data_IF_596654873231
#
_entry.id   IF_596654873231
#
_cell.length_a   1.000
_cell.length_b   1.000
_cell.length_c   1.000
_cell.angle_alpha   90.00
_cell.angle_beta   90.00
_cell.angle_gamma   90.00
#
_symmetry.space_group_name_H-M   'P 1'
#
loop_
_entity.id
_entity.type
_entity.pdbx_description
1 polymer ?
#
# COMPACT_ATOMS: atom_id res chain seq x y z
N UNK A 1 30.94 61.54 -5.36
CA UNK A 1 30.00 60.92 -3.70
C UNK A 1 28.56 61.24 -4.40
N UNK A 2 27.84 60.80 -3.91
CA UNK A 2 26.54 60.79 -4.18
C UNK A 2 26.08 58.87 -3.04
N UNK A 3 25.58 59.77 -2.19
CA UNK A 3 24.98 58.59 -1.33
C UNK A 3 23.75 58.59 -2.02
N UNK A 4 23.41 57.15 -1.67
CA UNK A 4 21.71 56.47 -2.03
C UNK A 4 21.21 55.18 -0.57
N UNK A 5 20.25 56.23 -0.35
CA UNK A 5 19.73 55.77 0.59
C UNK A 5 18.93 54.91 0.10
N UNK A 6 18.91 53.09 0.64
CA UNK A 6 17.88 52.30 0.37
C UNK A 6 16.99 52.66 1.57
N UNK A 7 15.67 52.52 1.43
CA UNK A 7 14.69 52.53 2.31
C UNK A 7 13.94 51.18 2.16
N UNK A 8 14.14 50.42 3.23
CA UNK A 8 13.67 49.18 3.82
C UNK A 8 12.19 48.80 4.53
N UNK A 9 11.50 48.62 3.32
CA UNK A 9 10.29 48.44 3.46
C UNK A 9 9.46 47.29 4.71
N UNK A 10 9.79 47.60 5.69
CA UNK A 10 9.31 46.37 6.20
C UNK A 10 7.84 46.01 6.08
N UNK A 11 7.42 44.73 5.43
CA UNK A 11 6.39 44.29 5.54
C UNK A 11 6.03 42.73 6.35
N UNK A 12 5.31 43.36 7.41
CA UNK A 12 4.42 43.13 8.82
C UNK A 12 3.03 41.79 7.77
N UNK A 13 3.90 40.81 7.70
CA UNK A 13 3.16 39.62 7.36
C UNK A 13 2.10 39.13 8.39
N UNK A 14 0.77 39.70 8.74
CA UNK A 14 -0.13 39.14 9.99
C UNK A 14 -0.22 37.93 9.46
N UNK A 15 0.71 36.24 10.59
CA UNK A 15 0.54 35.37 10.65
C UNK A 15 -1.46 35.36 11.35
N UNK A 16 -2.33 34.93 10.69
CA UNK A 16 -3.51 34.48 11.39
C UNK A 16 -3.16 33.28 12.37
N UNK A 17 -3.72 33.21 13.58
CA UNK A 17 -3.59 32.34 14.57
C UNK A 17 -3.82 30.41 13.48
N UNK A 18 -3.26 29.51 13.33
CA UNK A 18 -3.77 28.00 12.70
C UNK A 18 -4.91 27.92 14.51
N UNK A 19 -6.27 27.73 14.27
CA UNK A 19 -6.76 27.24 15.25
C UNK A 19 -6.26 25.55 15.16
N UNK A 20 -5.48 25.26 16.69
CA UNK A 20 -5.09 24.53 17.28
C UNK A 20 -6.73 23.28 17.55
N UNK A 21 -6.82 22.54 16.84
CA UNK A 21 -7.79 21.74 17.07
C UNK A 21 -8.06 21.39 18.30
N UNK A 22 -7.95 21.68 19.45
CA UNK A 22 -8.07 20.49 20.69
C UNK A 22 -8.34 19.26 20.75
N UNK A 23 -7.29 18.25 21.11
CA UNK A 23 -7.71 17.12 21.60
C UNK A 23 -8.89 16.70 21.76
N UNK A 24 -9.65 15.63 21.13
CA UNK A 24 -11.09 15.74 22.11
C UNK A 24 -10.76 13.95 23.06
N UNK A 25 -11.28 14.30 24.07
CA UNK A 25 -11.27 13.36 25.68
C UNK A 25 -12.54 13.83 26.45
N UNK A 26 -12.53 12.24 26.98
CA UNK A 26 -13.53 12.01 27.43
C UNK A 26 -13.71 13.21 28.79
N UNK A 27 -14.92 13.82 28.82
CA UNK A 27 -15.09 14.98 29.35
C UNK A 27 -15.28 16.12 28.92
N UNK A 28 -14.20 16.97 28.21
CA UNK A 28 -14.07 17.43 27.17
C UNK A 28 -15.40 18.22 26.87
N UNK A 29 -15.39 19.36 26.93
CA UNK A 29 -16.38 20.24 26.15
C UNK A 29 -16.55 20.10 24.49
N UNK A 30 -17.91 19.94 24.26
CA UNK A 30 -18.51 19.80 22.70
C UNK A 30 -19.60 20.76 22.63
N UNK A 31 -19.51 21.40 21.13
CA UNK A 31 -20.55 22.14 21.07
C UNK A 31 -21.83 22.14 20.77
N UNK A 32 -22.59 21.11 20.23
CA UNK A 32 -23.80 20.52 20.00
C UNK A 32 -24.10 19.06 20.65
N UNK A 33 -25.07 19.01 21.05
CA UNK A 33 -25.59 17.61 21.41
C UNK A 33 -26.08 16.95 20.02
N UNK A 34 -25.41 15.77 20.44
CA UNK A 34 -25.15 14.33 19.45
C UNK A 34 -24.05 14.71 18.22
N UNK A 35 -23.45 15.26 18.01
CA UNK A 35 -22.25 16.01 17.88
C UNK A 35 -21.30 14.47 17.63
N UNK A 36 -20.59 13.97 16.58
CA UNK A 36 -19.90 12.64 16.27
C UNK A 36 -18.94 12.70 15.77
N UNK A 37 -18.12 12.71 17.06
CA UNK A 37 -16.08 12.76 16.32
C UNK A 37 -15.54 11.54 16.57
N UNK A 38 -14.41 11.70 15.50
CA UNK A 38 -13.50 10.06 15.77
C UNK A 38 -12.02 10.80 16.03
N UNK A 39 -11.11 10.46 17.34
CA UNK A 39 -10.03 10.64 17.26
C UNK A 39 -9.49 9.47 17.95
N UNK A 40 -8.43 9.49 17.46
CA UNK A 40 -7.36 8.12 18.24
C UNK A 40 -8.35 7.13 17.72
N UNK A 41 -9.00 6.96 16.74
CA UNK A 41 -9.28 5.46 16.78
C UNK A 41 -10.30 5.13 17.61
N UNK A 42 -11.04 6.05 18.08
CA UNK A 42 -12.12 6.21 18.98
C UNK A 42 -13.28 7.34 18.62
N UNK A 43 -14.57 6.18 18.92
CA UNK A 43 -15.47 7.17 18.72
C UNK A 43 -16.36 7.95 19.61
N UNK A 44 -16.83 9.39 19.81
CA UNK A 44 -17.04 10.43 21.07
C UNK A 44 -18.19 10.68 20.32
N UNK A 45 -19.43 10.89 21.33
CA UNK A 45 -20.43 11.71 20.90
C UNK A 45 -20.46 12.44 22.07
N UNK A 46 -21.26 13.56 21.66
CA UNK A 46 -20.98 14.96 22.54
C UNK A 46 -22.70 14.72 23.46
N UNK A 47 -22.42 14.73 24.84
CA UNK A 47 -23.81 14.53 25.44
C UNK A 47 -24.60 15.54 26.21
N UNK A 48 -25.41 15.89 26.73
CA UNK A 48 -25.70 16.74 27.75
C UNK A 48 -25.25 16.34 29.03
N UNK A 49 -25.01 16.56 29.73
CA UNK A 49 -24.25 16.42 31.09
C UNK A 49 -24.42 17.72 32.09
N UNK A 50 -26.15 17.56 32.81
CA UNK A 50 -26.48 18.64 33.28
C UNK A 50 -26.89 19.86 32.68
N UNK A 51 -25.90 21.19 33.07
CA UNK A 51 -25.83 22.30 32.05
C UNK A 51 -25.10 22.13 31.40
N UNK A 52 -23.69 21.23 30.84
CA UNK A 52 -22.67 21.26 30.30
C UNK A 52 -22.63 20.25 29.09
N UNK A 53 -22.23 20.32 27.57
CA UNK A 53 -22.10 19.63 26.65
C UNK A 53 -20.68 18.90 26.76
N UNK A 54 -20.61 17.74 26.92
CA UNK A 54 -19.46 16.91 27.39
C UNK A 54 -18.91 15.82 25.72
N UNK A 55 -17.98 15.60 25.69
CA UNK A 55 -17.90 14.01 24.56
C UNK A 55 -17.64 13.06 25.57
N UNK A 56 -18.48 12.08 25.24
CA UNK A 56 -18.67 10.45 26.49
C UNK A 56 -17.84 9.53 25.10
N UNK A 57 -17.23 8.58 25.02
CA UNK A 57 -17.38 7.25 24.95
C UNK A 57 -18.65 6.65 23.85
N UNK A 58 -18.45 6.31 22.69
CA UNK A 58 -19.71 6.04 22.09
C UNK A 58 -19.39 4.43 21.63
N UNK A 59 -20.29 3.78 22.88
CA UNK A 59 -20.26 1.93 23.02
C UNK A 59 -20.87 1.53 21.64
N UNK A 60 -20.45 0.83 21.13
CA UNK A 60 -21.09 -0.45 20.12
C UNK A 60 -21.65 -1.35 20.95
N UNK A 61 -22.37 -0.83 22.16
CA UNK A 61 -23.39 -2.42 22.85
C UNK A 61 -24.62 -2.36 21.75
N UNK A 62 -24.84 -3.52 21.64
CA UNK A 62 -25.76 -4.13 20.74
C UNK A 62 -26.84 -4.40 22.50
N UNK A 63 -27.59 -3.79 22.48
CA UNK A 63 -28.42 -4.25 23.34
C UNK A 63 -28.64 -5.73 23.04
N UNK A 64 -28.51 -6.81 23.52
CA UNK A 64 -29.24 -7.37 23.62
C UNK A 64 -31.05 -7.68 24.84
N UNK A 65 -31.84 -7.88 23.69
CA UNK A 65 -33.40 -7.97 24.51
C UNK A 65 -33.46 -8.92 25.32
N UNK A 66 -33.74 -9.14 26.50
CA UNK A 66 -34.59 -10.72 27.27
C UNK A 66 -34.90 -11.24 26.48
N UNK A 67 -34.56 -12.79 26.08
CA UNK A 67 -36.08 -13.64 24.91
C UNK A 67 -37.00 -13.78 26.20
N UNK A 68 -37.96 -13.57 25.91
CA UNK A 68 -39.02 -14.09 26.74
C UNK A 68 -39.40 -15.40 25.70
N UNK A 69 -39.27 -17.01 26.26
CA UNK A 69 -39.81 -17.63 25.38
C UNK A 69 -41.59 -18.40 25.74
N UNK A 70 -41.95 -17.63 24.05
CA UNK A 70 -43.22 -18.29 23.86
C UNK A 70 -43.57 -19.59 23.92
N UNK A 71 -44.44 -20.62 24.68
CA UNK A 71 -45.20 -21.41 24.22
C UNK A 71 -45.38 -21.99 22.76
N UNK A 72 -44.87 -23.08 22.12
CA UNK A 72 -45.13 -23.02 21.17
C UNK A 72 -46.73 -23.58 20.33
N UNK A 73 -47.29 -21.92 19.30
CA UNK A 73 -47.90 -22.14 18.96
C UNK A 73 -48.08 -23.02 17.26
N UNK A 74 -48.51 -23.74 16.86
CA UNK A 74 -48.39 -24.30 15.60
C UNK A 74 -47.91 -23.87 14.39
N UNK A 75 -46.81 -24.31 13.87
CA UNK A 75 -46.74 -23.60 12.56
C UNK A 75 -47.49 -23.99 11.48
N UNK A 76 -47.78 -22.53 10.55
CA UNK A 76 -48.91 -22.90 9.41
C UNK A 76 -47.52 -23.15 8.61
N UNK A 77 -47.68 -24.46 7.55
CA UNK A 77 -46.93 -25.04 6.60
C UNK A 77 -46.45 -23.87 5.46
N UNK A 78 -44.96 -23.98 5.53
CA UNK A 78 -44.13 -22.88 4.80
C UNK A 78 -44.85 -22.60 3.57
N UNK A 79 -45.22 -21.66 2.82
CA UNK A 79 -45.55 -21.47 1.50
C UNK A 79 -43.91 -21.21 0.39
N UNK A 80 -44.10 -21.98 -0.71
CA UNK A 80 -43.03 -22.15 -1.09
C UNK A 80 -42.14 -20.38 -1.09
N UNK A 81 -41.09 -20.42 -1.04
CA UNK A 81 -40.02 -19.20 -0.44
C UNK A 81 -39.79 -19.02 -2.70
N UNK A 82 -40.03 -18.36 -3.05
CA UNK A 82 -39.19 -18.13 -4.31
C UNK A 82 -38.35 -18.23 -4.15
N UNK A 83 -37.70 -19.67 -5.09
CA UNK A 83 -36.42 -20.01 -5.24
C UNK A 83 -35.74 -18.81 -5.97
N UNK A 84 -34.95 -18.44 -4.99
CA UNK A 84 -33.63 -17.72 -5.80
C UNK A 84 -33.16 -17.99 -6.73
N UNK A 85 -33.07 -17.46 -8.14
CA UNK A 85 -32.57 -17.91 -9.15
C UNK A 85 -31.30 -17.62 -8.90
N UNK A 86 -30.47 -18.70 -9.19
CA UNK A 86 -29.36 -18.94 -9.26
C UNK A 86 -28.41 -17.30 -9.71
N UNK A 87 -27.49 -16.86 -9.51
CA UNK A 87 -27.29 -15.82 -10.15
C UNK A 87 -26.21 -16.07 -11.39
N UNK A 88 -26.91 -15.68 -12.69
CA UNK A 88 -26.17 -16.09 -13.93
C UNK A 88 -24.97 -15.93 -13.96
N UNK A 89 -24.55 -17.16 -13.89
CA UNK A 89 -23.12 -17.73 -14.58
C UNK A 89 -23.27 -16.94 -15.87
N UNK A 90 -22.31 -15.82 -15.96
CA UNK A 90 -22.08 -14.66 -17.23
C UNK A 90 -21.34 -15.47 -17.98
N UNK A 91 -21.35 -16.93 -18.25
CA UNK A 91 -20.88 -17.33 -19.80
C UNK A 91 -21.80 -17.84 -20.45
N UNK A 92 -23.17 -17.38 -20.62
CA UNK A 92 -23.95 -18.02 -21.73
C UNK A 92 -24.26 -16.78 -22.95
N UNK A 93 -24.15 -15.41 -22.16
CA UNK A 93 -24.21 -14.27 -23.92
C UNK A 93 -23.55 -13.35 -24.19
N UNK A 94 -22.09 -13.39 -23.58
CA UNK A 94 -21.45 -12.44 -24.22
C UNK A 94 -20.49 -13.16 -24.82
N UNK A 95 -19.93 -13.13 -26.58
CA UNK A 95 -18.66 -13.65 -26.93
C UNK A 95 -17.54 -13.36 -26.37
N UNK A 96 -16.74 -13.80 -25.36
CA UNK A 96 -15.56 -13.66 -24.66
C UNK A 96 -14.40 -14.05 -25.76
N UNK A 97 -13.84 -12.94 -25.99
CA UNK A 97 -12.37 -13.11 -27.02
C UNK A 97 -11.80 -14.69 -26.46
N UNK A 98 -11.75 -15.46 -27.21
CA UNK A 98 -10.36 -15.95 -27.15
C UNK A 98 -8.98 -16.12 -27.01
N UNK A 99 -8.23 -16.78 -25.91
CA UNK A 99 -7.21 -16.16 -25.84
C UNK A 99 -6.08 -16.72 -26.68
N UNK A 100 -6.43 -17.34 -28.07
CA UNK A 100 -5.85 -17.34 -29.16
C UNK A 100 -5.74 -15.97 -30.09
N UNK A 101 -6.43 -15.34 -29.65
CA UNK A 101 -6.73 -14.10 -30.87
C UNK A 101 -5.94 -12.58 -29.60
N UNK A 102 -4.99 -13.14 -28.33
CA UNK A 102 -4.31 -12.17 -27.76
C UNK A 102 -3.10 -11.69 -28.54
N UNK A 103 -2.59 -10.71 -28.15
CA UNK A 103 -1.23 -10.15 -28.43
C UNK A 103 -0.42 -11.26 -27.45
N UNK A 104 1.29 -11.61 -27.81
CA UNK A 104 1.98 -12.45 -26.63
C UNK A 104 2.01 -11.91 -25.95
N UNK A 105 2.13 -12.29 -25.05
CA UNK A 105 2.35 -11.91 -23.74
C UNK A 105 3.67 -10.91 -23.08
N UNK A 106 4.94 -11.45 -23.92
CA UNK A 106 5.76 -10.40 -24.28
C UNK A 106 6.08 -8.93 -25.07
N UNK A 107 5.18 -8.78 -25.41
CA UNK A 107 4.50 -7.41 -25.41
C UNK A 107 3.61 -6.29 -24.50
N UNK A 108 3.53 -7.07 -23.63
CA UNK A 108 2.93 -6.55 -22.95
C UNK A 108 3.74 -6.72 -21.39
N UNK A 109 4.64 -7.52 -21.28
CA UNK A 109 5.61 -7.52 -20.57
C UNK A 109 7.01 -5.99 -20.58
N UNK A 110 6.41 -4.84 -20.15
CA UNK A 110 6.82 -3.43 -20.96
C UNK A 110 8.35 -3.40 -19.89
N UNK A 111 9.48 -2.84 -21.43
CA UNK A 111 10.57 -2.57 -20.47
C UNK A 111 10.64 -1.42 -19.26
N UNK A 112 10.89 -1.56 -18.14
CA UNK A 112 11.73 0.04 -17.33
C UNK A 112 12.51 0.64 -18.32
N UNK A 113 12.62 2.02 -18.62
CA UNK A 113 12.84 2.67 -19.38
C UNK A 113 13.74 4.06 -18.62
N UNK A 114 13.48 4.08 -17.42
CA UNK A 114 13.80 4.78 -16.51
C UNK A 114 15.68 4.75 -16.61
N UNK A 115 16.14 5.64 -15.83
CA UNK A 115 17.81 6.45 -15.75
C UNK A 115 18.11 6.00 -14.31
N UNK A 116 17.06 5.81 -13.10
CA UNK A 116 17.39 5.88 -12.21
C UNK A 116 17.27 4.22 -11.65
N UNK A 117 18.27 3.74 -10.38
CA UNK A 117 18.40 2.38 -10.59
C UNK A 117 17.70 1.59 -9.33
N UNK A 118 16.72 2.71 -8.34
CA UNK A 118 16.76 2.57 -6.81
C UNK A 118 15.20 1.45 -6.92
N UNK A 119 14.22 1.75 -8.17
CA UNK A 119 13.44 0.66 -8.09
C UNK A 119 13.48 0.14 -9.79
N UNK A 120 12.16 -0.68 -10.16
CA UNK A 120 11.77 -0.70 -11.40
C UNK A 120 10.34 -1.03 -11.50
N UNK A 121 9.73 -0.54 -12.79
CA UNK A 121 7.84 -0.79 -12.64
C UNK A 121 7.86 -1.02 -13.93
N UNK A 122 9.18 -2.43 -14.40
CA UNK A 122 8.75 -3.17 -15.76
C UNK A 122 9.73 -4.49 -15.88
N UNK A 123 9.89 -4.84 -16.73
CA UNK A 123 10.91 -6.08 -17.04
C UNK A 123 11.82 -5.60 -17.66
N UNK A 124 13.09 -6.92 -17.64
CA UNK A 124 13.09 -7.71 -16.39
C UNK A 124 13.28 -7.24 -15.10
N UNK A 125 13.11 -8.05 -14.29
CA UNK A 125 13.02 -7.66 -12.85
C UNK A 125 14.68 -7.53 -12.38
N UNK A 126 14.35 -6.36 -11.45
CA UNK A 126 15.95 -6.38 -11.12
C UNK A 126 16.71 -7.36 -10.22
N UNK A 127 17.75 -7.82 -10.21
CA UNK A 127 18.73 -8.19 -9.70
C UNK A 127 18.59 -8.79 -8.42
N UNK A 128 17.88 -9.99 -7.73
CA UNK A 128 17.99 -10.38 -6.54
C UNK A 128 16.82 -10.15 -5.71
N UNK A 129 15.46 -9.56 -6.98
CA UNK A 129 13.97 -9.31 -6.48
C UNK A 129 13.44 -10.71 -6.44
N UNK A 130 12.89 -11.24 -5.20
CA UNK A 130 11.80 -12.22 -5.07
C UNK A 130 10.68 -12.55 -6.10
N UNK A 131 10.17 -13.65 -6.61
CA UNK A 131 9.56 -13.88 -7.18
C UNK A 131 8.57 -15.27 -7.03
N UNK A 132 6.99 -14.89 -7.71
CA UNK A 132 6.33 -16.13 -6.87
C UNK A 132 6.38 -16.77 -5.58
N UNK A 133 6.18 -17.72 -5.25
CA UNK A 133 6.08 -18.80 -4.49
C UNK A 133 7.18 -18.36 -3.61
N UNK A 134 7.20 -17.89 -2.53
CA UNK A 134 8.43 -17.72 -1.51
C UNK A 134 8.32 -17.64 -0.06
N UNK A 135 8.92 -18.19 0.35
CA UNK A 135 9.64 -18.05 2.21
C UNK A 135 10.62 -17.14 2.91
N UNK A 136 10.53 -15.70 2.37
CA UNK A 136 11.85 -14.79 2.63
C UNK A 136 12.06 -14.66 3.75
N UNK A 137 12.99 -14.74 4.62
CA UNK A 137 13.57 -14.79 6.20
C UNK A 137 13.85 -13.30 6.35
N UNK A 138 13.18 -12.47 7.12
CA UNK A 138 13.33 -11.39 7.50
C UNK A 138 14.31 -11.33 8.90
N UNK A 139 15.49 -10.56 9.16
CA UNK A 139 16.15 -10.16 10.19
C UNK A 139 15.28 -8.76 10.66
N UNK A 140 14.63 -8.75 12.00
CA UNK A 140 14.21 -7.60 12.53
C UNK A 140 15.28 -7.04 13.67
N UNK A 141 16.12 -5.84 13.43
CA UNK A 141 16.89 -5.26 13.98
C UNK A 141 17.03 -4.01 14.90
N UNK A 142 16.40 -4.05 16.37
CA UNK A 142 16.02 -2.79 17.47
C UNK A 142 17.41 -2.24 17.31
N UNK A 143 17.26 -0.61 16.92
CA UNK A 143 18.65 0.40 16.61
C UNK A 143 18.11 1.32 17.78
N UNK A 144 19.01 1.57 18.58
CA UNK A 144 18.88 2.74 18.94
C UNK A 144 20.26 4.14 19.40
N UNK A 145 19.82 5.42 19.29
CA UNK A 145 21.04 6.25 18.84
C UNK A 145 20.77 7.14 20.42
N UNK A 146 21.51 7.82 20.80
CA UNK A 146 22.66 8.35 21.72
C UNK A 146 20.76 9.41 21.88
N UNK A 147 19.92 9.94 20.73
CA UNK A 147 18.95 11.06 20.80
C UNK A 147 17.57 10.17 20.91
N UNK A 148 17.50 8.71 21.02
CA UNK A 148 16.72 8.06 20.76
C UNK A 148 15.90 7.24 21.86
N UNK A 149 14.73 7.41 22.62
CA UNK A 149 14.23 6.28 23.49
C UNK A 149 15.19 4.67 23.21
N UNK A 150 15.01 3.92 24.86
CA UNK A 150 15.33 2.52 24.17
C UNK A 150 14.17 1.83 24.32
N UNK A 151 14.34 0.89 23.25
CA UNK A 151 13.05 0.02 23.22
C UNK A 151 12.67 -0.88 24.50
N UNK A 152 11.61 -0.73 24.99
CA UNK A 152 10.33 -1.45 25.64
C UNK A 152 10.30 -2.80 25.67
N UNK A 153 10.03 -3.71 26.34
CA UNK A 153 9.00 -4.81 25.56
C UNK A 153 7.96 -4.48 25.70
N UNK A 154 7.06 -3.72 25.85
CA UNK A 154 5.74 -2.88 24.64
C UNK A 154 6.27 -2.68 23.78
N UNK A 155 6.65 -1.83 23.39
CA UNK A 155 7.53 -1.57 21.95
C UNK A 155 7.45 -2.70 21.20
N UNK A 156 8.18 -3.70 21.49
CA UNK A 156 8.83 -5.19 20.87
C UNK A 156 7.58 -5.64 20.91
N UNK A 157 6.47 -5.81 21.82
CA UNK A 157 5.17 -6.56 21.46
C UNK A 157 4.57 -5.66 20.50
N UNK A 158 4.47 -4.40 20.53
CA UNK A 158 3.58 -4.41 19.14
C UNK A 158 4.24 -4.17 18.05
N UNK A 159 5.52 -3.89 17.50
CA UNK A 159 6.22 -4.58 16.41
C UNK A 159 6.10 -5.99 16.21
N UNK A 160 6.14 -6.92 17.01
CA UNK A 160 5.37 -8.17 16.91
C UNK A 160 3.67 -8.57 16.40
N UNK A 161 3.16 -7.92 16.58
CA UNK A 161 1.73 -7.61 16.44
C UNK A 161 1.92 -6.88 14.70
N UNK A 162 2.55 -5.94 14.63
CA UNK A 162 2.62 -5.20 12.99
C UNK A 162 3.07 -6.22 12.34
N UNK A 163 4.50 -6.42 12.72
CA UNK A 163 5.05 -7.56 11.99
C UNK A 163 4.20 -9.11 11.48
N UNK A 164 3.37 -9.35 12.23
CA UNK A 164 2.40 -10.43 11.82
C UNK A 164 1.15 -9.72 11.00
N UNK A 165 0.83 -8.66 11.10
CA UNK A 165 -0.15 -7.87 10.32
C UNK A 165 0.34 -8.05 8.78
N UNK A 166 1.63 -7.47 8.78
CA UNK A 166 2.88 -7.68 7.60
C UNK A 166 2.63 -8.96 6.77
N UNK A 167 3.17 -9.94 7.36
CA UNK A 167 3.03 -11.01 7.13
C UNK A 167 1.60 -11.29 6.75
N UNK A 168 0.32 -11.57 6.98
CA UNK A 168 -0.91 -11.78 6.93
C UNK A 168 -1.41 -11.19 5.40
N UNK A 169 -0.99 -9.48 5.57
CA UNK A 169 -0.94 -8.63 4.08
C UNK A 169 -0.46 -9.60 3.02
N UNK A 170 0.90 -10.04 3.29
CA UNK A 170 1.29 -10.65 2.12
C UNK A 170 1.19 -11.74 1.87
N UNK A 171 0.58 -12.57 2.45
CA UNK A 171 0.05 -13.54 2.33
C UNK A 171 -1.57 -13.35 2.28
N UNK A 172 -2.10 -12.76 1.98
CA UNK A 172 -3.60 -12.36 1.32
C UNK A 172 -2.88 -11.75 0.16
N UNK A 173 -2.44 -10.63 0.06
CA UNK A 173 -2.11 -10.49 -1.66
C UNK A 173 -1.50 -10.64 -2.50
N UNK A 174 -0.67 -11.77 -2.18
CA UNK A 174 0.21 -12.85 -2.89
C UNK A 174 -0.64 -14.24 -3.43
N UNK A 175 -2.02 -14.46 -2.86
CA UNK A 175 -2.69 -15.11 -2.83
C UNK A 175 -2.14 -16.80 -1.89
N UNK A 176 -1.26 -16.47 -0.93
CA UNK A 176 -0.86 -17.16 -0.36
C UNK A 176 0.98 -17.47 -0.74
N UNK A 177 1.18 -17.09 -1.87
CA UNK A 177 2.50 -17.52 -2.35
C UNK A 177 3.61 -16.81 -1.85
N UNK A 178 3.60 -15.92 -0.80
CA UNK A 178 4.16 -15.57 -0.09
C UNK A 178 4.12 -15.66 1.51
N UNK A 179 5.19 -16.19 2.04
CA UNK A 179 4.78 -16.42 3.48
C UNK A 179 6.37 -15.57 4.32
N UNK A 180 6.46 -14.82 4.66
CA UNK A 180 7.13 -13.98 5.26
C UNK A 180 7.56 -14.75 6.65
N UNK A 181 8.82 -15.27 7.27
CA UNK A 181 9.46 -15.61 8.11
C UNK A 181 10.20 -14.30 8.72
N UNK A 182 9.86 -13.76 9.94
CA UNK A 182 10.75 -13.12 10.84
C UNK A 182 11.25 -13.69 12.13
N UNK A 183 12.41 -12.61 12.60
CA UNK A 183 13.52 -12.96 13.31
C UNK A 183 13.76 -12.26 14.03
N UNK A 184 12.80 -11.51 15.03
CA UNK A 184 13.35 -10.48 16.09
C UNK A 184 14.77 -10.43 16.81
N UNK A 185 15.52 -9.75 16.51
CA UNK A 185 17.19 -9.85 17.00
C UNK A 185 17.42 -9.71 18.74
N UNK A 186 17.76 -10.83 19.03
CA UNK A 186 17.41 -11.11 20.40
C UNK A 186 18.37 -9.72 21.38
N UNK A 187 17.54 -9.34 22.39
CA UNK A 187 17.50 -8.29 23.57
C UNK A 187 19.01 -8.04 23.52
N UNK A 188 19.94 -8.79 24.07
CA UNK A 188 21.10 -8.82 24.61
C UNK A 188 22.08 -8.35 22.76
N UNK A 189 21.80 -8.59 21.63
CA UNK A 189 22.42 -7.77 20.67
C UNK A 189 21.78 -6.58 20.24
N UNK A 190 20.53 -5.86 20.46
CA UNK A 190 20.62 -5.14 19.85
C UNK A 190 21.15 -3.63 19.75
N UNK A 191 21.27 -3.04 18.70
CA UNK A 191 22.53 -2.36 18.82
C UNK A 191 22.15 -1.12 19.23
N UNK A 192 22.81 -0.87 19.41
CA UNK A 192 23.29 0.86 19.83
C UNK A 192 24.30 1.84 19.36
N UNK A 193 24.06 2.94 18.85
CA UNK A 193 25.12 3.57 18.48
C UNK A 193 25.72 4.56 19.10
N UNK A 194 27.07 5.16 18.73
CA UNK A 194 27.72 6.24 19.71
C UNK A 194 27.60 7.07 19.48
N UNK A 195 26.67 8.08 18.43
CA UNK A 195 26.35 9.15 17.99
C UNK A 195 24.83 9.18 17.86
N UNK A 196 24.04 10.44 17.57
CA UNK A 196 22.91 10.98 17.19
C UNK A 196 22.07 10.45 16.48
N UNK A 197 21.16 10.35 16.33
CA UNK A 197 20.08 10.05 14.69
C UNK A 197 20.33 11.33 13.91
N UNK A 198 20.16 12.49 14.76
CA UNK A 198 20.92 13.95 13.77
C UNK A 198 21.62 13.76 13.19
N UNK A 199 22.91 13.31 14.18
CA UNK A 199 24.81 13.87 13.68
C UNK A 199 24.73 12.96 12.25
N UNK A 200 23.87 11.66 12.08
CA UNK A 200 23.87 10.64 10.44
C UNK A 200 22.55 11.34 9.90
N UNK A 201 22.50 12.55 10.21
CA UNK A 201 21.24 13.37 8.91
C UNK A 201 20.16 12.43 8.72
N UNK A 202 19.58 11.61 9.74
CA UNK A 202 18.51 10.73 9.82
C UNK A 202 16.89 10.88 10.24
N UNK A 203 17.32 12.47 10.54
CA UNK A 203 16.55 13.15 10.87
C UNK A 203 15.53 14.23 9.76
N UNK A 204 16.43 14.33 8.79
CA UNK A 204 15.67 14.92 8.05
C UNK A 204 14.31 14.27 7.12
N UNK A 205 13.79 14.83 6.30
CA UNK A 205 12.37 14.15 5.93
C UNK A 205 12.71 13.89 4.15
N UNK A 206 13.84 14.49 3.78
CA UNK A 206 14.49 14.05 2.49
C UNK A 206 15.85 13.27 2.70
N UNK A 207 16.04 12.08 2.91
CA UNK A 207 17.29 11.69 3.02
C UNK A 207 18.49 11.93 1.91
N UNK A 208 19.21 12.46 2.58
CA UNK A 208 20.51 12.96 1.68
C UNK A 208 21.59 11.75 1.36
N UNK A 209 22.49 11.71 0.67
CA UNK A 209 23.19 10.73 0.12
C UNK A 209 24.04 9.87 1.52
N UNK A 210 23.74 10.28 2.80
CA UNK A 210 24.66 9.99 3.88
C UNK A 210 24.02 8.55 4.78
N UNK A 211 23.10 8.25 4.18
CA UNK A 211 22.25 7.48 5.00
C UNK A 211 23.13 5.84 4.62
N UNK A 212 24.17 5.89 3.51
CA UNK A 212 24.63 4.49 2.87
C UNK A 212 25.49 4.78 4.06
N UNK A 213 26.02 5.45 4.57
CA UNK A 213 27.45 5.45 5.56
C UNK A 213 26.87 5.16 6.90
N UNK A 214 26.07 6.14 7.17
CA UNK A 214 24.77 5.69 8.20
C UNK A 214 24.92 4.20 8.24
N UNK A 215 24.20 3.42 7.58
CA UNK A 215 24.11 2.18 7.55
C UNK A 215 25.11 1.25 7.49
N UNK A 216 26.41 1.75 6.70
CA UNK A 216 27.62 0.89 6.61
C UNK A 216 28.40 0.65 8.10
N UNK A 217 28.17 1.58 8.53
CA UNK A 217 28.32 1.89 9.74
C UNK A 217 27.56 1.03 11.56
N UNK A 218 26.18 1.32 11.09
CA UNK A 218 24.96 0.31 11.92
C UNK A 218 25.93 -1.13 11.36
N UNK A 219 25.82 -0.98 10.54
CA UNK A 219 25.73 -2.74 10.19
C UNK A 219 27.19 -3.90 10.49
N UNK A 220 28.18 -2.73 10.61
CA UNK A 220 29.72 -2.48 10.93
C UNK A 220 29.64 -3.17 12.72
N UNK A 221 28.79 -2.42 13.36
CA UNK A 221 28.89 -2.74 15.07
C UNK A 221 28.12 -3.66 15.11
N UNK A 222 27.18 -4.82 13.92
CA UNK A 222 26.79 -5.50 14.18
C UNK A 222 27.20 -6.87 15.22
N UNK A 223 26.37 -7.51 15.86
CA UNK A 223 27.24 -8.69 16.49
C UNK A 223 28.01 -10.06 15.42
N UNK A 224 29.18 -10.19 15.75
CA UNK A 224 29.99 -11.34 14.84
C UNK A 224 29.11 -12.51 14.59
N UNK A 225 28.56 -12.99 15.78
CA UNK A 225 27.41 -13.65 15.90
C UNK A 225 26.52 -13.83 14.67
N UNK A 226 25.55 -13.05 14.38
CA UNK A 226 24.75 -12.90 13.35
C UNK A 226 25.31 -13.39 11.96
N UNK A 227 24.69 -14.41 11.64
CA UNK A 227 25.48 -14.41 10.12
C UNK A 227 24.34 -13.77 9.29
N UNK A 228 24.74 -12.89 8.20
CA UNK A 228 23.67 -12.05 7.57
C UNK A 228 23.38 -12.68 6.10
N UNK A 229 24.12 -13.47 5.66
CA UNK A 229 24.12 -14.58 4.87
C UNK A 229 22.43 -15.19 4.88
N UNK A 230 21.99 -15.66 5.98
CA UNK A 230 21.01 -16.37 5.93
C UNK A 230 19.39 -15.96 6.06
N UNK A 231 19.63 -14.60 5.88
CA UNK A 231 18.16 -13.54 6.20
C UNK A 231 18.14 -13.28 4.17
N UNK A 232 16.52 -13.07 3.81
CA UNK A 232 16.16 -12.42 2.48
C UNK A 232 16.31 -11.07 2.67
N UNK A 233 16.21 -10.31 3.54
CA UNK A 233 15.97 -8.91 4.05
C UNK A 233 16.01 -8.77 5.38
N UNK A 234 16.69 -7.24 5.61
CA UNK A 234 16.97 -6.84 6.90
C UNK A 234 16.20 -5.73 6.76
N UNK A 235 15.41 -5.28 8.51
CA UNK A 235 14.83 -4.15 8.39
C UNK A 235 15.93 -3.64 9.76
N UNK A 236 15.84 -2.72 10.08
CA UNK A 236 16.61 -2.13 11.28
C UNK A 236 15.25 -0.61 11.43
N UNK A 237 15.29 -0.53 12.29
CA UNK A 237 14.14 0.28 12.86
C UNK A 237 14.38 0.98 14.70
N UNK A 238 14.15 2.29 14.70
CA UNK A 238 14.48 2.75 15.73
C UNK A 238 13.26 3.21 16.81
N UNK A 239 13.09 3.18 17.81
CA UNK A 239 11.59 3.59 18.65
C UNK A 239 11.78 4.73 18.22
N UNK A 240 10.86 5.07 18.35
CA UNK A 240 10.07 6.88 17.48
C UNK A 240 10.85 8.09 18.19
N UNK A 241 11.37 9.07 17.07
CA UNK A 241 12.72 9.73 17.05
C UNK A 241 11.32 10.73 16.67
N UNK A 242 11.63 11.95 17.86
CA UNK A 242 11.10 13.21 18.51
C UNK A 242 10.70 14.15 16.64
N UNK A 243 11.17 14.32 15.56
CA UNK A 243 11.18 14.37 14.59
C UNK A 243 10.50 13.98 13.32
N UNK A 244 10.75 14.30 12.14
CA UNK A 244 10.39 13.35 11.26
C UNK A 244 11.30 12.07 10.73
N UNK A 245 11.05 11.22 11.06
CA UNK A 245 12.01 10.27 10.35
C UNK A 245 11.96 9.46 8.39
N UNK A 246 12.86 9.07 8.81
CA UNK A 246 12.52 8.27 7.34
C UNK A 246 12.64 6.84 7.31
N UNK A 247 11.63 6.66 6.57
CA UNK A 247 11.77 4.95 6.00
C UNK A 247 12.61 4.98 4.63
N UNK A 248 13.32 3.84 4.13
CA UNK A 248 14.39 3.90 3.04
C UNK A 248 14.42 2.58 3.04
N UNK A 249 14.22 2.06 1.87
CA UNK A 249 14.94 0.68 1.73
C UNK A 249 16.36 1.12 0.99
N UNK A 250 16.91 -0.02 0.89
CA UNK A 250 18.44 -0.06 -0.39
C UNK A 250 18.05 -1.22 -0.97
N UNK A 251 18.14 -0.66 -2.24
CA UNK A 251 17.62 -1.53 -3.49
C UNK A 251 19.00 -2.13 -4.09
N UNK A 252 18.73 -3.45 -4.39
CA UNK A 252 19.43 -4.25 -5.14
C UNK A 252 21.13 -3.86 -4.31
N UNK A 253 21.43 -2.91 -3.02
CA UNK A 253 23.13 -3.10 -2.49
C UNK A 253 23.05 -4.64 -1.71
N UNK A 254 24.13 -4.35 -1.82
CA UNK A 254 24.97 -5.41 -0.69
C UNK A 254 26.05 -4.70 0.37
N UNK A 255 25.60 -5.28 1.27
CA UNK A 255 26.18 -4.27 2.23
C UNK A 255 27.47 -5.88 3.37
N UNK A 256 28.95 -5.37 2.99
CA UNK A 256 29.46 -6.32 3.73
C UNK A 256 29.36 -6.43 5.37
N UNK A 257 29.31 -7.34 6.19
CA UNK A 257 28.99 -6.95 7.52
C UNK A 257 30.53 -7.87 8.02
N UNK A 258 30.53 -8.12 9.58
CA UNK A 258 31.64 -9.22 10.02
C UNK A 258 31.52 -10.58 10.07
N UNK A 259 29.96 -10.89 9.65
CA UNK A 259 29.58 -12.50 9.36
C UNK A 259 28.44 -12.38 7.86
N UNK A 260 28.84 -12.97 7.06
CA UNK A 260 27.96 -12.52 5.94
C UNK A 260 28.08 -10.93 5.12
N UNK A 261 26.94 -11.36 4.36
CA UNK A 261 26.80 -9.70 3.95
C UNK A 261 24.56 -9.42 3.84
N UNK A 262 24.75 -8.15 4.29
CA UNK A 262 23.61 -7.81 4.83
C UNK A 262 22.60 -7.42 3.35
N UNK A 263 21.59 -7.84 2.98
CA UNK A 263 21.16 -7.33 1.50
C UNK A 263 19.76 -7.57 1.87
N UNK A 264 19.24 -6.46 0.89
CA UNK A 264 17.21 -6.56 1.08
C UNK A 264 16.78 -5.53 2.13
N UNK A 265 18.30 -4.38 2.50
CA UNK A 265 17.97 -3.64 4.10
C UNK A 265 17.37 -2.45 3.53
N UNK A 266 16.12 -2.50 4.50
CA UNK A 266 15.41 -1.33 5.53
C UNK A 266 15.75 -0.99 6.57
N UNK A 267 16.21 0.84 6.61
CA UNK A 267 15.84 1.34 7.89
C UNK A 267 14.93 2.23 8.00
N UNK A 268 14.49 2.32 8.87
CA UNK A 268 13.50 2.75 9.47
C UNK A 268 13.10 3.95 10.79
N UNK A 269 13.31 5.34 10.62
CA UNK A 269 13.29 5.91 11.66
C UNK A 269 11.88 6.87 11.88
N UNK A 270 11.09 6.58 11.06
CA UNK A 270 9.66 7.48 10.77
C UNK A 270 8.72 7.56 12.07
N UNK A 271 9.26 6.76 13.36
CA UNK A 271 8.99 7.81 14.12
C UNK A 271 7.71 7.16 14.66
N UNK A 272 6.85 5.90 14.23
CA UNK A 272 5.96 5.33 15.25
C UNK A 272 6.58 3.65 15.08
N UNK A 273 7.41 2.87 16.50
CA UNK A 273 7.05 1.66 16.18
C UNK A 273 6.50 0.69 15.97
N UNK A 274 6.61 0.07 14.54
CA UNK A 274 5.89 -0.76 14.09
C UNK A 274 4.76 -0.16 13.15
N UNK A 275 4.84 0.90 12.30
CA UNK A 275 4.39 1.03 11.72
C UNK A 275 3.94 -0.01 10.44
N UNK A 276 2.37 -0.14 10.27
CA UNK A 276 2.62 -1.62 9.69
C UNK A 276 2.61 -1.18 7.93
N UNK A 277 2.24 0.29 7.76
CA UNK A 277 2.41 1.30 6.45
C UNK A 277 3.64 0.79 5.66
N UNK A 278 5.00 1.47 6.77
CA UNK A 278 6.35 1.68 6.32
C UNK A 278 6.61 0.17 6.24
N UNK A 279 6.66 -0.65 7.19
CA UNK A 279 7.21 -1.68 7.01
C UNK A 279 6.48 -2.76 5.96
N UNK A 280 5.74 -2.51 5.66
CA UNK A 280 4.74 -3.42 4.57
C UNK A 280 5.26 -2.68 2.74
N UNK A 281 5.50 -1.16 3.06
CA UNK A 281 5.84 -0.67 1.66
C UNK A 281 7.32 -0.98 1.46
N UNK A 282 8.47 -1.05 2.63
CA UNK A 282 9.89 -1.03 2.51
C UNK A 282 10.04 -2.48 1.83
N UNK A 283 9.26 -3.32 2.81
CA UNK A 283 9.26 -4.71 1.78
C UNK A 283 9.04 -4.71 0.22
N UNK A 284 8.51 -4.32 0.01
CA UNK A 284 8.03 -3.59 -1.77
C UNK A 284 9.21 -3.72 -2.31
N UNK A 285 9.85 -2.59 -2.20
CA UNK A 285 11.47 -2.44 -2.27
C UNK A 285 12.07 -4.12 -1.86
N UNK A 286 12.61 -3.94 -1.31
CA UNK A 286 13.72 -4.70 -0.62
C UNK A 286 13.61 -6.31 -0.96
N UNK A 287 12.45 -6.52 -0.94
CA UNK A 287 12.39 -7.88 -1.39
C UNK A 287 11.93 -8.78 -3.05
N UNK A 288 11.28 -7.54 -3.43
CA UNK A 288 9.93 -7.46 -4.67
C UNK A 288 10.69 -6.43 -6.47
N UNK A 289 11.25 -5.57 -5.40
CA UNK A 289 11.99 -4.10 -6.10
C UNK A 289 11.33 -3.54 -6.66
N UNK A 290 9.72 -3.34 -6.10
CA UNK A 290 8.98 -2.57 -6.71
C UNK A 290 9.29 -0.73 -6.38
N UNK A 291 8.52 0.06 -7.05
CA UNK A 291 9.17 1.02 -7.29
C UNK A 291 8.10 1.97 -6.68
N UNK A 292 8.30 3.13 -5.85
CA UNK A 292 7.34 4.32 -5.42
C UNK A 292 6.55 4.94 -6.71
N UNK A 293 5.74 4.78 -6.23
CA UNK A 293 4.18 5.09 -7.26
C UNK A 293 3.94 6.44 -6.77
N UNK A 294 4.36 7.08 -5.92
CA UNK A 294 3.55 8.47 -5.63
C UNK A 294 4.77 9.55 -6.09
N UNK A 295 4.39 11.03 -5.53
CA UNK A 295 4.97 11.85 -5.65
C UNK A 295 6.11 12.77 -4.92
N UNK A 296 7.13 12.57 -4.95
CA UNK A 296 8.05 13.01 -4.14
C UNK A 296 7.69 14.85 -3.95
N UNK A 297 7.22 15.72 -4.97
CA UNK A 297 6.68 16.90 -4.59
C UNK A 297 5.55 16.78 -3.26
N UNK A 298 5.95 17.63 -2.44
CA UNK A 298 5.18 17.61 -1.18
C UNK A 298 4.00 18.84 -1.66
N UNK A 299 2.49 18.12 -1.34
CA UNK A 299 0.93 18.88 -1.91
C UNK A 299 0.63 18.61 -3.34
N UNK A 300 0.98 17.57 -3.97
CA UNK A 300 0.46 17.13 -5.13
C UNK A 300 -0.08 15.86 -4.75
N UNK A 301 -1.40 15.84 -5.72
CA UNK A 301 -2.55 14.60 -5.15
C UNK A 301 -1.36 13.61 -6.19
N UNK A 302 -1.04 12.65 -5.40
CA UNK A 302 -1.04 11.61 -5.91
C UNK A 302 -1.75 10.51 -6.87
N UNK A 303 -0.66 10.66 -8.27
CA UNK A 303 -1.33 9.92 -9.69
C UNK A 303 -1.49 8.28 -9.24
N UNK A 304 -1.46 7.63 -8.12
CA UNK A 304 -1.93 6.58 -8.54
C UNK A 304 -3.23 6.18 -7.40
N UNK A 305 -3.13 7.05 -6.28
CA UNK A 305 -4.25 7.04 -5.60
C UNK A 305 -3.69 6.45 -4.45
N UNK A 306 -4.64 5.58 -3.70
CA UNK A 306 -4.58 4.78 -2.62
C UNK A 306 -4.92 3.09 -2.91
N UNK A 307 -4.18 3.09 -4.49
CA UNK A 307 -4.74 1.78 -4.95
C UNK A 307 -3.33 0.84 -5.05
N UNK A 308 -2.38 1.40 -4.19
CA UNK A 308 -1.49 0.05 -4.34
C UNK A 308 -0.43 0.24 -2.96
N UNK A 309 0.33 0.23 -2.24
CA UNK A 309 0.69 -0.23 -1.30
C UNK A 309 2.19 0.47 -1.51
N UNK A 310 2.75 0.60 -2.49
CA UNK A 310 4.04 1.37 -2.96
C UNK A 310 3.58 2.83 -3.29
N UNK A 311 1.84 3.18 -3.21
CA UNK A 311 1.89 4.36 -3.06
C UNK A 311 1.45 5.19 -2.09
N UNK A 312 0.34 5.41 -1.62
CA UNK A 312 -0.02 5.83 -0.47
C UNK A 312 -1.28 5.36 -0.13
N UNK A 313 -1.26 4.68 1.44
CA UNK A 313 -1.77 4.62 2.43
C UNK A 313 -2.84 3.03 2.16
N UNK A 314 -2.21 2.29 1.11
CA UNK A 314 -3.39 1.49 0.69
C UNK A 314 -2.83 -0.18 1.30
N UNK A 315 -3.97 -0.99 1.09
CA UNK A 315 -3.78 -2.36 2.08
C UNK A 315 -3.56 -3.45 0.49
N UNK A 316 -3.32 -3.31 -0.65
CA UNK A 316 -3.38 -3.79 -1.50
C UNK A 316 -2.33 -3.36 -2.43
N UNK A 317 -1.95 -4.12 -3.89
CA UNK A 317 -1.44 -4.19 -4.77
C UNK A 317 -2.38 -3.71 -6.36
N UNK A 318 -1.54 -3.06 -7.18
CA UNK A 318 -2.19 -3.24 -8.66
C UNK A 318 -1.62 -4.66 -9.02
N UNK A 319 -2.80 -5.04 -10.01
CA UNK A 319 -2.55 -6.03 -10.62
C UNK A 319 -1.75 -5.77 -11.62
N UNK A 320 -0.87 -4.72 -11.87
CA UNK A 320 0.80 -4.62 -12.40
C UNK A 320 1.40 -5.18 -11.56
N UNK A 321 1.77 -3.84 -9.96
CA UNK A 321 2.42 -4.89 -9.57
C UNK A 321 2.80 -6.55 -8.77
N UNK A 322 1.32 -6.68 -8.98
CA UNK A 322 1.09 -8.66 -8.50
C UNK A 322 2.00 -9.16 -9.50
N UNK A 323 1.84 -8.63 -10.61
CA UNK A 323 2.56 -9.02 -12.24
C UNK A 323 3.69 -9.05 -12.23
N UNK A 324 4.33 -8.47 -11.93
CA UNK A 324 5.79 -7.78 -11.70
C UNK A 324 5.95 -8.67 -10.14
N UNK A 325 5.71 -8.77 -9.48
CA UNK A 325 6.23 -9.82 -8.33
C UNK A 325 6.04 -11.80 -8.32
N UNK A 326 5.38 -11.33 -9.56
CA UNK A 326 4.59 -12.93 -10.00
C UNK A 326 3.79 -14.11 -9.15
N UNK A 327 3.08 -13.22 -8.87
CA UNK A 327 1.86 -13.06 -7.95
C UNK A 327 0.44 -13.55 -8.81
N UNK A 328 0.52 -12.90 -10.15
CA UNK A 328 0.10 -13.11 -11.05
C UNK A 328 0.36 -13.85 -12.08
N UNK A 329 0.05 -15.10 -12.32
CA UNK A 329 0.69 -16.20 -13.40
C UNK A 329 0.16 -15.64 -14.59
N UNK A 330 0.85 -15.12 -15.94
CA UNK A 330 1.09 -15.46 -17.11
C UNK A 330 -0.73 -15.73 -17.56
N UNK A 331 -1.36 -16.70 -17.67
CA UNK A 331 -2.50 -17.11 -18.19
C UNK A 331 -3.65 -15.77 -16.96
N UNK A 332 -3.52 -15.52 -16.24
CA UNK A 332 -4.11 -14.56 -15.69
C UNK A 332 -3.90 -13.17 -16.06
N UNK A 333 -3.00 -12.79 -17.33
CA UNK A 333 -3.06 -11.66 -17.60
C UNK A 333 -3.87 -11.94 -19.28
N UNK A 334 -4.42 -10.59 -19.95
CA UNK A 334 -4.41 -10.61 -21.21
C UNK A 334 -4.02 -9.73 -22.03
N UNK A 335 -3.05 -9.95 -22.80
CA UNK A 335 -2.37 -8.59 -23.48
C UNK A 335 -3.13 -8.35 -24.96
N UNK A 336 -3.00 -7.38 -25.01
CA UNK A 336 -3.65 -6.61 -25.86
C UNK A 336 -3.12 -5.35 -27.07
N UNK A 337 -3.04 -5.23 -28.12
CA UNK A 337 -2.35 -4.13 -28.75
C UNK A 337 -2.47 -3.66 -30.16
N UNK A 338 -3.73 -4.68 -31.13
CA UNK A 338 -3.84 -4.53 -31.94
C UNK A 338 -5.42 -4.78 -32.74
N UNK A 339 -5.82 -5.33 -31.34
CA UNK A 339 -7.36 -5.40 -31.55
C UNK A 339 -8.06 -4.50 -31.97
N UNK A 340 -9.35 -4.30 -32.58
CA UNK A 340 -9.94 -3.86 -32.68
C UNK A 340 -11.19 -3.39 -31.38
N UNK A 341 -11.79 -4.66 -31.16
CA UNK A 341 -12.66 -5.35 -30.05
C UNK A 341 -12.60 -6.26 -29.41
N UNK A 342 -12.66 -6.33 -28.06
CA UNK A 342 -12.86 -7.23 -27.39
C UNK A 342 -13.31 -7.26 -26.19
N UNK A 343 -13.92 -8.45 -25.67
CA UNK A 343 -14.78 -8.68 -24.45
C UNK A 343 -14.02 -9.96 -23.61
N UNK A 344 -14.02 -9.26 -22.31
CA UNK A 344 -13.11 -10.05 -21.46
C UNK A 344 -13.75 -10.29 -20.08
N UNK A 345 -13.78 -11.46 -19.03
CA UNK A 345 -14.28 -11.70 -17.78
C UNK A 345 -13.22 -11.23 -16.99
N UNK A 346 -13.21 -10.26 -16.17
CA UNK A 346 -11.81 -10.58 -15.01
C UNK A 346 -12.59 -10.53 -13.37
N UNK A 347 -11.98 -11.90 -13.28
CA UNK A 347 -12.17 -11.83 -11.81
C UNK A 347 -11.75 -10.63 -10.98
N UNK A 348 -12.19 -10.19 -10.05
CA UNK A 348 -11.79 -9.91 -8.71
C UNK A 348 -10.40 -9.52 -8.14
N UNK A 349 -9.68 -8.49 -8.41
CA UNK A 349 -8.11 -8.95 -7.93
C UNK A 349 -7.87 -9.09 -6.66
N UNK A 350 -8.68 -9.14 -5.55
CA UNK A 350 -8.66 -9.84 -4.70
C UNK A 350 -9.03 -11.08 -4.18
N UNK A 351 -9.55 -11.87 -4.95
CA UNK A 351 -10.02 -12.89 -5.12
C UNK A 351 -8.61 -13.77 -5.35
N UNK A 352 -8.64 -15.11 -4.49
CA UNK A 352 -7.42 -16.19 -4.89
C UNK A 352 -7.93 -17.06 -6.33
N UNK A 353 -7.71 -17.17 -7.34
CA UNK A 353 -8.19 -18.20 -8.39
C UNK A 353 -7.51 -17.81 -9.69
N UNK A 354 -7.31 -18.55 -10.47
CA UNK A 354 -6.18 -18.80 -11.63
C UNK A 354 -7.66 -18.25 -12.84
N UNK A 355 -7.94 -17.63 -12.64
CA UNK A 355 -9.10 -16.62 -13.56
C UNK A 355 -8.35 -15.37 -14.10
N UNK A 356 -8.36 -14.57 -15.11
CA UNK A 356 -8.34 -13.82 -15.86
C UNK A 356 -8.20 -12.37 -14.82
N UNK A 357 -7.43 -11.57 -14.70
CA UNK A 357 -7.68 -10.59 -13.36
C UNK A 357 -6.80 -9.36 -13.98
N UNK A 358 -6.02 -9.37 -15.09
CA UNK A 358 -5.85 -8.04 -15.54
C UNK A 358 -5.77 -7.98 -16.87
N UNK A 359 -6.04 -7.05 -17.44
CA UNK A 359 -5.84 -6.54 -18.99
C UNK A 359 -5.19 -5.71 -19.17
N UNK A 360 -3.85 -5.68 -19.95
CA UNK A 360 -3.32 -4.97 -20.25
C UNK A 360 -2.71 -4.65 -21.93
N UNK A 361 -2.98 -3.30 -22.19
CA UNK A 361 -3.12 -2.56 -23.36
C UNK A 361 -1.93 -2.01 -23.92
N UNK A 362 -1.02 -2.96 -24.32
CA UNK A 362 0.46 -2.17 -24.93
C UNK A 362 0.00 -0.87 -25.90
N UNK A 363 0.78 0.45 -25.51
CA UNK A 363 0.81 1.37 -26.40
C UNK A 363 2.13 1.98 -27.18
N UNK A 364 2.80 1.58 -26.49
CA UNK A 364 4.09 1.81 -26.89
C UNK A 364 4.89 0.62 -25.99
N UNK A 365 6.79 1.06 -26.61
CA UNK A 365 7.63 0.66 -25.54
C UNK A 365 7.58 1.61 -23.88
N UNK A 366 7.41 0.90 -22.94
CA UNK A 366 7.81 2.05 -21.72
C UNK A 366 6.29 2.06 -21.09
N UNK A 367 5.36 2.32 -22.27
CA UNK A 367 3.61 2.54 -21.87
C UNK A 367 2.54 1.53 -21.93
N UNK A 368 1.88 1.43 -21.07
CA UNK A 368 0.68 0.42 -21.15
C UNK A 368 -0.31 0.66 -20.51
N UNK A 369 -1.34 0.19 -20.38
CA UNK A 369 -3.21 1.03 -19.60
C UNK A 369 -3.03 -0.34 -19.17
N UNK A 370 -3.03 -0.28 -17.75
CA UNK A 370 -3.57 -1.19 -16.90
C UNK A 370 -5.52 -1.82 -16.67
N UNK A 371 -5.89 -2.56 -16.54
CA UNK A 371 -7.45 -2.91 -16.08
C UNK A 371 -8.11 -3.81 -15.40
N UNK A 372 -8.03 -4.08 -14.68
CA UNK A 372 -8.42 -4.34 -13.70
C UNK A 372 -10.26 -4.73 -12.69
N UNK A 373 -10.33 -5.74 -11.78
CA UNK A 373 -12.15 -5.27 -11.36
C UNK A 373 -11.27 -5.30 -9.98
N UNK A 374 -11.95 -4.24 -9.14
CA UNK A 374 -11.96 -4.12 -8.24
C UNK A 374 -13.09 -4.08 -6.89
N UNK A 375 -12.84 -4.74 -5.72
CA UNK A 375 -14.12 -4.50 -4.95
C UNK A 375 -13.73 -3.88 -3.63
N UNK A 376 -14.55 -3.00 -3.24
CA UNK A 376 -14.45 -1.83 -2.33
C UNK A 376 -14.61 -2.26 -0.82
N UNK A 377 -14.11 -2.48 0.06
CA UNK A 377 -14.37 -3.02 1.50
C UNK A 377 -15.33 -2.60 1.64
N UNK A 378 -15.82 -3.25 2.10
CA UNK A 378 -17.79 -2.73 2.66
C UNK A 378 -18.47 -2.73 1.49
N UNK A 379 -18.02 -2.67 0.26
CA UNK A 379 -18.94 -2.35 -0.41
C UNK A 379 -19.23 -3.69 -1.08
N UNK A 380 -21.08 -3.70 -1.84
CA UNK A 380 -20.87 -4.88 -2.39
C UNK A 380 -20.82 -4.87 -4.11
N UNK A 381 -20.66 -3.72 -4.47
CA UNK A 381 -20.42 -3.41 -6.07
C UNK A 381 -19.04 -3.47 -6.08
N UNK A 382 -18.54 -4.37 -7.47
CA UNK A 382 -17.49 -3.69 -8.05
C UNK A 382 -17.36 -2.99 -8.77
N UNK A 383 -16.07 -2.99 -9.15
CA UNK A 383 -16.03 -1.49 -10.63
C UNK A 383 -14.41 -1.74 -11.26
N UNK A 384 -14.31 -1.50 -12.28
CA UNK A 384 -13.23 -1.75 -12.76
C UNK A 384 -12.33 -0.44 -12.67
N UNK A 385 -11.15 -1.00 -12.60
CA UNK A 385 -9.97 0.12 -12.23
C UNK A 385 -9.37 0.61 -13.51
N UNK A 386 -8.86 1.63 -14.11
CA UNK A 386 -8.19 1.93 -15.29
C UNK A 386 -6.60 2.65 -14.68
N UNK A 387 -5.68 2.40 -15.10
CA UNK A 387 -4.48 2.81 -15.02
C UNK A 387 -3.62 2.85 -16.26
N UNK A 388 -2.75 3.97 -15.97
CA UNK A 388 -1.91 4.50 -17.53
C UNK A 388 -0.47 3.61 -15.99
N UNK A 389 0.07 3.01 -17.00
CA UNK A 389 2.04 2.72 -16.60
C UNK A 389 2.73 3.13 -17.98
N UNK A 390 3.68 4.53 -16.79
CA UNK A 390 4.66 4.51 -17.39
C UNK A 390 6.02 4.60 -16.81
N UNK A 391 6.89 3.16 -17.60
CA UNK A 391 7.84 2.88 -17.16
C UNK A 391 9.22 3.72 -17.56
N UNK A 392 8.79 4.87 -18.39
CA UNK A 392 10.36 5.73 -18.51
C UNK A 392 10.41 6.99 -17.45
N UNK A 393 9.19 7.51 -16.83
CA UNK A 393 8.78 8.49 -15.74
C UNK A 393 9.81 7.43 -14.38
N UNK A 394 10.50 8.59 -14.04
CA UNK A 394 11.37 7.95 -12.50
C UNK A 394 10.61 8.14 -11.66
N UNK A 395 11.29 6.57 -10.30
CA UNK A 395 9.90 7.01 -9.06
C UNK A 395 9.97 8.25 -8.84
N UNK A 396 9.50 8.99 -7.70
CA UNK A 396 9.45 10.03 -7.36
C UNK A 396 8.70 10.91 -7.77
N UNK A 397 8.24 10.56 -9.52
CA UNK A 397 7.53 11.16 -10.86
C UNK A 397 6.08 10.91 -10.99
N UNK A 398 5.51 9.71 -10.05
CA UNK A 398 4.57 9.32 -10.67
C UNK A 398 4.47 8.45 -11.43
N UNK A 399 4.95 7.22 -11.63
CA UNK A 399 5.22 6.32 -12.98
C UNK A 399 3.93 5.73 -13.43
N UNK A 400 2.88 5.15 -12.21
CA UNK A 400 1.66 5.55 -12.70
C UNK A 400 -0.02 6.43 -12.40
N UNK A 401 -0.07 6.77 -12.99
CA UNK A 401 -1.68 7.19 -12.94
C UNK A 401 -2.64 6.75 -12.88
N UNK A 402 -3.38 6.17 -12.03
CA UNK A 402 -4.84 5.77 -12.15
C UNK A 402 -6.03 6.91 -11.84
N UNK A 403 -6.99 6.47 -12.68
CA UNK A 403 -8.78 6.76 -12.21
C UNK A 403 -8.70 7.28 -11.07
N UNK A 404 -9.34 8.14 -10.95
CA UNK A 404 -10.01 8.89 -9.46
C UNK A 404 -11.25 7.71 -8.87
N UNK A 405 -11.81 7.11 -9.66
CA UNK A 405 -13.33 6.74 -9.96
C UNK A 405 -13.31 4.80 -10.46
N UNK A 406 -13.74 4.18 -9.75
CA UNK A 406 -13.74 2.93 -10.10
C UNK A 406 -15.43 2.90 -11.69
N UNK A 407 -15.00 2.34 -12.57
CA UNK A 407 -16.03 2.12 -13.73
C UNK A 407 -16.71 1.06 -13.34
N UNK A 408 -18.11 1.60 -12.88
CA UNK A 408 -19.49 0.95 -12.75
C UNK A 408 -19.84 0.29 -13.90
N UNK A 409 -21.09 -0.46 -14.64
CA UNK A 409 -21.72 -1.15 -14.97
C UNK A 409 -22.45 0.08 -15.96
N UNK A 410 -22.51 0.06 -17.10
CA UNK A 410 -22.53 0.81 -17.87
C UNK A 410 -21.71 2.21 -18.10
N UNK A 411 -21.24 2.31 -17.18
CA UNK A 411 -19.96 3.20 -17.68
C UNK A 411 -18.88 2.46 -18.18
N UNK A 412 -18.36 4.02 -18.71
CA UNK A 412 -16.85 3.75 -19.52
C UNK A 412 -16.29 4.89 -19.57
N UNK A 413 -14.55 4.82 -19.36
CA UNK A 413 -13.43 5.82 -19.98
C UNK A 413 -12.90 5.52 -21.48
N UNK A 414 -12.68 6.85 -22.26
CA UNK A 414 -11.45 6.68 -23.12
C UNK A 414 -10.44 7.01 -22.56
N UNK A 415 -9.09 6.26 -22.98
CA UNK A 415 -7.79 6.91 -22.55
C UNK A 415 -6.91 6.15 -23.66
N UNK A 416 -6.07 7.21 -24.05
CA UNK A 416 -5.11 6.90 -24.95
C UNK A 416 -5.16 6.33 -26.56
N UNK A 417 -6.69 6.21 -26.67
CA UNK A 417 -7.45 5.79 -28.15
C UNK A 417 -8.27 4.83 -27.61
N UNK A 418 -8.42 4.18 -26.59
CA UNK A 418 -8.73 2.79 -25.78
C UNK A 418 -9.98 3.37 -25.19
N UNK A 419 -11.05 2.99 -25.60
CA UNK A 419 -12.44 2.81 -24.35
C UNK A 419 -12.41 1.39 -24.14
N UNK A 420 -12.60 1.48 -22.94
CA UNK A 420 -12.85 0.98 -21.42
C UNK A 420 -14.07 0.92 -21.07
N UNK A 421 -14.59 -0.48 -20.83
CA UNK A 421 -16.18 -0.30 -20.84
C UNK A 421 -16.46 -1.02 -19.66
N UNK A 422 -17.33 -0.80 -18.70
CA UNK A 422 -18.37 -1.76 -17.82
C UNK A 422 -19.10 -2.51 -17.94
N UNK A 423 -18.99 -3.93 -18.51
CA UNK A 423 -20.44 -4.13 -19.60
C UNK A 423 -21.43 -4.95 -18.41
N UNK A 424 -21.12 -6.09 -17.86
CA UNK A 424 -21.60 -6.54 -17.11
C UNK A 424 -20.92 -7.01 -15.40
N UNK A 425 -21.64 -6.89 -14.16
CA UNK A 425 -21.20 -7.68 -13.25
C UNK A 425 -21.34 -8.88 -12.81
N UNK A 426 -20.83 -9.75 -12.52
CA UNK A 426 -20.71 -11.28 -11.87
C UNK A 426 -20.99 -11.13 -9.83
N UNK A 427 -20.92 -12.58 -10.07
CA UNK A 427 -20.78 -12.71 -8.77
C UNK A 427 -19.52 -12.38 -7.83
N UNK A 428 -18.24 -12.57 -8.80
CA UNK A 428 -16.68 -12.33 -8.35
C UNK A 428 -15.97 -11.93 -9.53
N UNK A 429 -16.94 -11.49 -10.68
CA UNK A 429 -15.67 -10.11 -11.67
C UNK A 429 -16.70 -9.74 -11.93
N UNK A 430 -16.13 -9.21 -12.89
CA UNK A 430 -17.09 -8.23 -14.73
C UNK A 430 -16.77 -8.88 -15.50
N UNK A 431 -17.46 -8.59 -17.16
CA UNK A 431 -17.44 -8.49 -18.06
C UNK A 431 -16.84 -7.15 -18.43
N UNK A 432 -15.40 -6.88 -18.90
CA UNK A 432 -15.06 -5.76 -19.52
C UNK A 432 -15.06 -5.85 -21.55
N UNK A 433 -15.48 -5.01 -21.68
CA UNK A 433 -15.17 -4.47 -23.44
C UNK A 433 -14.43 -3.30 -23.56
N UNK A 434 -13.03 -3.71 -24.43
CA UNK A 434 -12.22 -2.95 -24.77
C UNK A 434 -12.04 -2.58 -25.93
N UNK A 435 -12.35 -1.45 -26.71
CA UNK A 435 -12.63 -1.13 -28.42
C UNK A 435 -11.28 0.06 -28.23
N UNK A 436 -10.68 -0.23 -29.54
CA UNK A 436 -10.00 1.12 -30.56
C UNK A 436 -11.30 2.11 -30.88
N UNK A 437 -10.27 3.43 -30.49
CA UNK A 437 -11.57 4.29 -30.72
C UNK A 437 -10.54 5.43 -31.86
N UNK A 438 -10.71 5.72 -32.92
CA UNK A 438 -10.74 6.85 -33.55
C UNK A 438 -10.27 8.12 -33.27
#
# INVERSE_FOLDING_TARGET
MKRILLSLTLVFALFAPLDATAAIKVGGSCKKAGQISNYAGKKYICTKSGKKLLWKLGSTATKSRPVVIPTPTPSPTPSPSPTATPPNDLNTNSAITSANDLTSLTVCKTRDLTTRSSGNNGFPRPQGSLSGAVTPKILFIPLNFLDTPSFSDADINLIRETLKEVQDFYKKTSYGLVNIEYQILEKSKWLTMDRTAESYGLTNPRPQQNNTDALIEILAKADPSINFDLYDGITIETVRYPGRGVGQAFLSQIFPTRNGSAKGVSLETAGAAGSFQTLAHELGHTLFGLEDLYLFSPGDPNPAGSWDMMSNSSREFFGWSKFLSGWLEDQQVRCLSNQMSTVHYLESLELSSVKPKLILLNLQEGVTIGVEVRQLKGSANRGALVYKIDSRINHGDGPIKAQNELLYVGKSLVIDGWRVSAVEEGTEGMLIKVEKVS
#
